data_IF_751497135730
#
_entry.id   IF_751497135730
#
_cell.length_a   1.000
_cell.length_b   1.000
_cell.length_c   1.000
_cell.angle_alpha   90.00
_cell.angle_beta   90.00
_cell.angle_gamma   90.00
#
_symmetry.space_group_name_H-M   'P 1'
#
loop_
_entity.id
_entity.type
_entity.pdbx_description
1 polymer ?
#
# COMPACT_ATOMS: atom_id res chain seq x y z
N UNK A 1 -25.04 -29.08 -26.04
CA UNK A 1 -25.29 -27.72 -25.46
C UNK A 1 -24.49 -27.71 -24.42
N UNK A 2 -23.14 -26.97 -24.17
CA UNK A 2 -22.00 -26.98 -23.33
C UNK A 2 -22.66 -26.35 -22.02
N UNK A 3 -22.79 -26.66 -21.25
CA UNK A 3 -23.48 -26.22 -19.34
C UNK A 3 -22.22 -25.32 -19.06
N UNK A 4 -21.75 -24.00 -19.32
CA UNK A 4 -20.89 -23.09 -18.77
C UNK A 4 -21.02 -23.12 -17.05
N UNK A 5 -20.54 -24.28 -16.69
CA UNK A 5 -20.76 -23.84 -14.79
C UNK A 5 -19.99 -22.66 -14.61
N UNK A 6 -20.99 -21.20 -14.59
CA UNK A 6 -20.85 -20.41 -14.02
C UNK A 6 -20.81 -20.77 -12.64
N UNK A 7 -19.11 -20.77 -12.16
CA UNK A 7 -18.74 -20.82 -10.43
C UNK A 7 -18.92 -19.63 -10.28
N UNK A 8 -20.36 -19.22 -8.94
CA UNK A 8 -20.11 -17.79 -8.55
C UNK A 8 -18.92 -17.80 -7.87
N UNK A 9 -18.32 -16.16 -7.98
CA UNK A 9 -17.49 -15.40 -7.51
C UNK A 9 -17.73 -14.97 -6.10
N UNK A 10 -18.16 -16.29 -5.07
CA UNK A 10 -18.13 -16.70 -4.38
C UNK A 10 -16.50 -17.27 -3.80
N UNK A 11 -15.74 -16.96 -3.44
CA UNK A 11 -14.27 -17.03 -3.24
C UNK A 11 -14.62 -16.28 -1.89
N UNK A 12 -14.78 -17.36 -1.49
CA UNK A 12 -14.25 -17.24 0.56
C UNK A 12 -13.53 -15.70 0.88
N UNK A 13 -14.39 -14.81 1.48
CA UNK A 13 -13.56 -13.95 2.53
C UNK A 13 -12.94 -15.08 3.46
N UNK A 14 -11.43 -15.28 2.69
CA UNK A 14 -10.09 -15.48 3.36
C UNK A 14 -9.81 -14.36 3.89
N UNK A 15 -9.80 -14.84 5.62
CA UNK A 15 -9.69 -14.02 6.70
C UNK A 15 -8.02 -13.63 6.49
N UNK A 16 -7.34 -13.76 4.99
CA UNK A 16 -5.30 -14.00 4.51
C UNK A 16 -5.48 -13.38 3.36
N UNK A 17 -6.20 -12.28 3.26
CA UNK A 17 -6.33 -11.69 1.78
C UNK A 17 -6.43 -9.98 1.94
N UNK A 18 -5.72 -9.29 1.83
CA UNK A 18 -6.04 -7.87 1.91
C UNK A 18 -6.43 -7.36 0.45
N UNK A 19 -7.16 -6.39 0.40
CA UNK A 19 -7.73 -5.93 -0.74
C UNK A 19 -7.20 -4.62 -0.91
N UNK A 20 -7.33 -4.25 -2.58
CA UNK A 20 -6.77 -3.25 -3.02
C UNK A 20 -7.85 -1.97 -2.84
N UNK A 21 -6.46 -0.99 -2.00
CA UNK A 21 -7.32 0.26 -1.16
C UNK A 21 -6.15 1.01 -1.22
N UNK A 22 -6.19 2.34 -0.11
CA UNK A 22 -5.54 3.22 0.09
C UNK A 22 -4.24 2.64 0.44
N UNK A 23 -3.53 1.70 1.31
CA UNK A 23 -2.44 0.93 1.70
C UNK A 23 -1.84 0.19 0.13
N UNK A 24 -2.57 -0.50 -0.21
CA UNK A 24 -1.97 -1.17 -1.48
C UNK A 24 -1.60 -0.37 -2.83
N UNK A 25 -2.26 0.77 -2.90
CA UNK A 25 -2.15 2.26 -3.51
C UNK A 25 -0.80 2.51 -3.63
N UNK A 26 -0.75 3.03 -1.79
CA UNK A 26 0.25 3.69 -1.51
C UNK A 26 1.80 3.08 -2.04
N UNK A 27 1.14 1.64 -1.70
CA UNK A 27 2.97 0.29 -2.18
C UNK A 27 2.65 0.35 -3.57
N UNK A 28 1.89 0.76 -3.94
CA UNK A 28 1.98 0.90 -6.06
C UNK A 28 2.68 1.77 -6.22
N UNK A 29 2.54 2.73 -5.85
CA UNK A 29 3.10 4.46 -6.17
C UNK A 29 4.33 4.38 -6.15
N UNK A 30 4.70 3.67 -4.42
CA UNK A 30 6.17 3.93 -4.16
C UNK A 30 7.14 2.33 -4.48
N UNK A 31 6.55 1.54 -5.27
CA UNK A 31 6.85 0.26 -5.89
C UNK A 31 6.87 0.29 -7.38
N UNK A 32 6.37 1.26 -7.95
CA UNK A 32 7.07 1.75 -9.35
C UNK A 32 8.28 2.38 -9.73
N UNK A 33 8.80 2.93 -8.83
CA UNK A 33 10.13 3.58 -8.96
C UNK A 33 10.89 2.98 -8.24
N UNK A 34 10.79 2.11 -7.68
CA UNK A 34 11.60 0.75 -7.45
C UNK A 34 12.67 0.03 -8.26
N UNK A 35 14.04 0.01 -8.31
CA UNK A 35 14.46 -0.76 -9.60
C UNK A 35 14.41 -2.47 -9.22
N UNK A 36 14.26 -3.56 -9.68
CA UNK A 36 14.14 -4.40 -9.05
C UNK A 36 15.29 -5.21 -8.63
N UNK A 37 16.21 -5.32 -9.19
CA UNK A 37 17.45 -6.22 -8.99
C UNK A 37 17.84 -5.00 -7.17
N UNK A 38 17.90 -3.93 -7.61
CA UNK A 38 18.38 -2.85 -6.21
C UNK A 38 17.04 -3.39 -5.36
N UNK A 39 16.08 -3.38 -5.32
CA UNK A 39 14.84 -3.78 -4.27
C UNK A 39 14.88 -4.92 -3.67
N UNK A 40 15.36 -6.27 -5.04
CA UNK A 40 15.44 -7.75 -4.00
C UNK A 40 16.66 -7.88 -3.31
N UNK A 41 18.03 -6.96 -3.37
CA UNK A 41 18.87 -7.20 -2.80
C UNK A 41 18.51 -6.62 -1.25
N UNK A 42 18.03 -5.43 -1.36
CA UNK A 42 17.69 -5.14 -0.08
C UNK A 42 16.68 -5.76 0.47
N UNK A 43 15.59 -6.29 0.22
CA UNK A 43 14.65 -7.27 0.49
C UNK A 43 15.69 -8.38 1.60
N UNK A 44 16.24 -8.88 0.21
CA UNK A 44 17.48 -9.61 1.31
C UNK A 44 18.43 -9.27 2.55
N UNK A 45 18.82 -8.01 2.40
CA UNK A 45 19.32 -7.60 3.79
C UNK A 45 18.92 -7.60 4.69
N UNK A 46 17.28 -6.97 4.35
CA UNK A 46 16.06 -6.57 5.77
C UNK A 46 15.83 -8.23 6.16
N UNK A 47 15.86 -9.07 5.48
CA UNK A 47 15.58 -10.17 6.11
C UNK A 47 16.47 -10.87 6.84
N UNK A 48 17.38 -10.85 6.52
CA UNK A 48 18.69 -10.95 7.32
C UNK A 48 18.78 -10.38 8.65
N UNK A 49 18.92 -8.89 8.46
CA UNK A 49 18.72 -8.39 9.88
C UNK A 49 17.71 -8.40 10.69
N UNK A 50 17.00 -8.51 10.48
CA UNK A 50 15.53 -8.42 11.19
C UNK A 50 14.78 -9.68 11.29
N UNK A 51 15.84 -10.70 10.83
CA UNK A 51 15.29 -12.31 11.06
C UNK A 51 14.01 -12.68 10.33
N UNK A 52 13.46 -12.03 9.15
CA UNK A 52 12.38 -11.89 8.84
C UNK A 52 12.25 -13.68 7.95
N UNK A 53 11.40 -14.67 8.16
CA UNK A 53 11.62 -15.89 7.89
C UNK A 53 10.61 -16.13 6.51
N UNK A 54 10.11 -15.19 5.74
CA UNK A 54 9.20 -15.30 4.98
C UNK A 54 9.39 -14.13 3.86
N UNK A 55 10.79 -14.06 3.09
CA UNK A 55 11.24 -13.56 2.05
C UNK A 55 10.26 -13.57 1.43
N UNK A 56 10.55 -15.02 0.77
CA UNK A 56 9.80 -15.44 -0.60
C UNK A 56 7.78 -14.75 -0.65
N UNK A 57 7.14 -14.83 0.18
CA UNK A 57 6.01 -14.53 0.64
C UNK A 57 5.78 -12.96 0.38
N UNK A 58 6.92 -12.19 1.28
CA UNK A 58 7.08 -10.47 1.04
C UNK A 58 7.32 -10.32 -0.79
N UNK A 59 8.47 -10.80 -0.80
CA UNK A 59 8.44 -10.40 -2.09
C UNK A 59 7.46 -11.10 -3.52
N UNK A 60 6.39 -11.42 -3.17
CA UNK A 60 5.37 -12.38 -3.95
C UNK A 60 4.34 -11.24 -4.01
N UNK A 61 4.08 -10.75 -2.68
CA UNK A 61 3.70 -9.67 -2.47
C UNK A 61 3.78 -8.71 -2.76
N UNK A 62 4.61 -7.70 -2.23
CA UNK A 62 5.48 -6.66 -3.00
C UNK A 62 5.35 -6.55 -4.37
N UNK A 63 5.85 -7.85 -5.43
CA UNK A 63 5.52 -7.48 -7.15
C UNK A 63 4.41 -8.01 -7.17
N UNK A 64 3.13 -8.39 -6.65
CA UNK A 64 1.77 -8.97 -6.93
C UNK A 64 1.48 -7.08 -7.23
N UNK A 65 1.82 -6.45 -6.18
CA UNK A 65 1.42 -5.08 -6.26
C UNK A 65 2.03 -4.17 -6.92
N UNK A 66 3.12 -4.41 -7.22
CA UNK A 66 3.76 -3.48 -8.13
C UNK A 66 3.42 -3.84 -9.74
N UNK A 67 2.87 -5.05 -10.16
CA UNK A 67 2.14 -5.73 -11.53
C UNK A 67 0.65 -4.58 -11.59
N UNK A 68 0.22 -4.47 -10.58
CA UNK A 68 -1.52 -4.38 -10.38
C UNK A 68 -1.62 -3.24 -9.91
N UNK A 69 -2.27 -2.30 -10.79
CA UNK A 69 -2.97 -1.05 -10.17
C UNK A 69 -4.23 -1.25 -9.75
N UNK A 70 -5.02 -2.46 -10.40
CA UNK A 70 -6.65 -2.12 -10.19
C UNK A 70 -7.20 -2.35 -9.44
N UNK A 71 -7.94 -1.14 -9.24
CA UNK A 71 -8.61 -1.23 -7.51
C UNK A 71 -9.56 -2.07 -7.33
N UNK A 72 -9.78 -2.06 -5.72
CA UNK A 72 -10.41 -3.81 -5.00
C UNK A 72 -10.04 -4.83 -5.96
N UNK A 73 -8.87 -4.89 -6.16
CA UNK A 73 -8.20 -6.59 -6.70
C UNK A 73 -7.43 -7.00 -5.13
N UNK A 74 -7.66 -8.38 -4.58
CA UNK A 74 -7.50 -8.91 -3.59
C UNK A 74 -5.82 -9.44 -3.74
N UNK A 75 -5.15 -9.56 -2.35
CA UNK A 75 -3.86 -9.96 -2.81
C UNK A 75 -3.83 -10.84 -1.75
N UNK A 76 -3.81 -12.07 -1.63
CA UNK A 76 -3.29 -13.07 -0.87
C UNK A 76 -2.35 -13.13 0.11
N UNK A 77 -2.57 -13.09 1.31
CA UNK A 77 -1.76 -12.99 2.46
C UNK A 77 -1.57 -14.07 2.98
N UNK A 78 -0.64 -15.17 3.01
CA UNK A 78 -0.55 -16.24 4.14
C UNK A 78 -0.89 -15.98 5.70
N UNK A 79 0.06 -14.98 6.09
CA UNK A 79 -0.07 -15.20 7.65
C UNK A 79 0.36 -12.99 7.38
N UNK A 80 -0.28 -12.73 8.97
CA UNK A 80 -0.29 -11.31 9.04
C UNK A 80 1.30 -11.25 9.06
N UNK A 81 1.90 -11.80 9.26
CA UNK A 81 3.79 -11.72 9.63
C UNK A 81 4.13 -10.93 8.28
N UNK A 82 3.41 -11.37 7.60
CA UNK A 82 3.92 -11.02 5.65
C UNK A 82 3.94 -9.95 5.37
N UNK A 83 2.42 -8.90 5.87
CA UNK A 83 2.23 -7.65 5.35
C UNK A 83 3.24 -6.81 7.01
N UNK A 84 3.04 -7.22 7.91
CA UNK A 84 3.73 -6.01 8.95
C UNK A 84 5.32 -5.98 8.33
N UNK A 85 5.91 -7.41 7.04
CA UNK A 85 7.29 -7.10 7.31
C UNK A 85 7.57 -6.63 5.99
N UNK A 86 6.22 -6.84 4.84
CA UNK A 86 6.41 -6.13 3.50
C UNK A 86 6.15 -4.72 4.16
N UNK A 87 6.12 -4.23 4.99
CA UNK A 87 5.50 -2.55 5.03
C UNK A 87 7.20 -2.13 5.85
N UNK A 88 7.35 -3.01 6.91
CA UNK A 88 8.73 -2.46 7.52
C UNK A 88 10.22 -2.62 6.52
N UNK A 89 10.20 -3.22 5.90
CA UNK A 89 11.02 -3.57 4.61
C UNK A 89 10.65 -2.25 4.38
N UNK A 90 9.27 -1.47 3.54
CA UNK A 90 8.97 -0.14 2.66
C UNK A 90 9.60 0.76 3.59
N UNK A 91 9.45 0.82 5.04
CA UNK A 91 9.74 1.66 5.75
C UNK A 91 11.47 2.00 5.46
N UNK A 92 12.05 0.80 5.69
CA UNK A 92 13.16 0.80 5.75
C UNK A 92 14.32 1.08 4.69
N UNK A 93 13.37 0.64 3.30
CA UNK A 93 14.03 1.02 1.90
C UNK A 93 13.50 2.49 1.83
N UNK A 94 12.91 3.13 1.95
CA UNK A 94 12.65 4.48 2.34
C UNK A 94 13.63 5.26 2.53
N UNK A 95 13.73 5.32 4.05
CA UNK A 95 14.87 5.48 5.06
C UNK A 95 16.01 5.62 4.25
N UNK A 96 16.45 4.69 3.30
CA UNK A 96 17.81 4.86 2.63
C UNK A 96 17.82 5.54 1.77
N UNK A 97 16.63 5.74 0.79
CA UNK A 97 16.43 6.46 -0.38
C UNK A 97 15.86 7.81 -0.50
N UNK A 98 16.18 9.02 -0.32
CA UNK A 98 15.96 10.34 -0.12
C UNK A 98 15.02 10.28 -1.21
N UNK A 99 15.16 9.73 -2.26
CA UNK A 99 14.76 10.72 -3.89
C UNK A 99 13.44 9.81 -4.13
N UNK A 100 13.25 8.38 -3.25
CA UNK A 100 12.05 7.92 -3.12
C UNK A 100 10.56 8.84 -2.33
N UNK A 101 10.89 9.50 -1.21
CA UNK A 101 10.69 10.76 -0.50
C UNK A 101 10.21 11.85 -1.09
N UNK A 102 10.76 12.22 -1.91
CA UNK A 102 10.78 13.41 -2.49
C UNK A 102 9.68 13.23 -4.11
N UNK A 103 9.68 11.77 -4.73
CA UNK A 103 8.78 11.26 -5.73
C UNK A 103 7.40 11.05 -5.09
N UNK A 104 7.48 10.60 -3.80
CA UNK A 104 6.19 10.57 -3.01
C UNK A 104 5.04 11.67 -2.66
N UNK A 105 6.29 12.44 -1.82
CA UNK A 105 6.05 14.09 -1.74
C UNK A 105 4.84 14.88 -3.44
N UNK A 106 6.04 14.50 -4.27
CA UNK A 106 5.58 15.27 -5.00
C UNK A 106 4.31 14.58 -5.88
N UNK A 107 3.72 13.12 -6.22
CA UNK A 107 2.98 12.86 -6.90
C UNK A 107 1.90 12.71 -5.67
N UNK A 108 1.66 12.50 -4.37
CA UNK A 108 0.93 13.06 -3.42
C UNK A 108 -0.05 14.57 -3.87
N UNK A 109 1.44 15.63 -3.59
CA UNK A 109 0.46 16.62 -3.54
C UNK A 109 -0.07 17.08 -5.51
N UNK A 110 0.63 16.53 -6.52
CA UNK A 110 0.10 16.61 -7.79
C UNK A 110 -1.48 16.16 -8.22
N UNK A 111 -1.62 14.43 -7.48
CA UNK A 111 -2.97 13.89 -6.94
C UNK A 111 -3.89 15.00 -6.25
N UNK A 112 -3.40 15.22 -5.20
CA UNK A 112 -4.33 16.50 -5.01
C UNK A 112 -4.85 17.61 -5.81
N UNK A 113 -3.86 18.25 -6.49
CA UNK A 113 -4.10 19.28 -6.88
C UNK A 113 -5.11 18.65 -8.09
N UNK A 114 -5.05 17.64 -8.74
CA UNK A 114 -5.57 16.98 -10.07
C UNK A 114 -7.18 16.34 -9.04
N UNK A 115 -7.40 16.23 -8.01
CA UNK A 115 -8.73 16.04 -7.32
C UNK A 115 -9.49 17.18 -7.25
N UNK A 116 -8.63 18.51 -7.15
CA UNK A 116 -9.41 19.67 -7.02
C UNK A 116 -9.73 20.26 -8.38
N UNK A 117 -8.51 20.15 -9.53
CA UNK A 117 -9.27 20.47 -10.75
C UNK A 117 -10.43 20.01 -11.08
N UNK A 118 -10.31 18.12 -10.88
CA UNK A 118 -11.68 17.73 -11.60
C UNK A 118 -13.02 17.84 -10.92
N UNK A 119 -13.34 18.11 -9.55
CA UNK A 119 -14.10 19.06 -8.90
C UNK A 119 -15.06 20.00 -9.85
N UNK A 120 -13.74 20.46 -11.29
CA UNK A 120 -14.72 21.99 -11.37
C UNK A 120 -14.56 21.64 -12.94
N UNK A 121 -14.85 20.16 -13.63
CA UNK A 121 -15.38 19.42 -14.37
C UNK A 121 -17.08 19.06 -14.63
N UNK A 122 -17.61 19.59 -15.38
CA UNK A 122 -19.06 18.75 -15.47
C UNK A 122 -19.11 17.90 -16.13
N UNK A 123 -19.27 16.63 -16.00
CA UNK A 123 -19.22 15.29 -16.71
C UNK A 123 -20.52 14.85 -17.25
N UNK A 124 -21.58 15.23 -16.69
CA UNK A 124 -22.83 14.94 -16.81
C UNK A 124 -23.43 13.87 -16.37
N UNK A 125 -22.84 13.91 -14.71
CA UNK A 125 -23.72 12.84 -13.91
C UNK A 125 -24.30 13.46 -13.10
N UNK A 126 -25.33 13.65 -11.62
CA UNK A 126 -26.43 14.21 -11.36
C UNK A 126 -25.06 14.82 -10.09
N UNK A 127 -25.35 15.89 -9.91
CA UNK A 127 -24.27 16.98 -9.08
C UNK A 127 -24.01 16.36 -7.83
N UNK A 128 -25.46 15.55 -7.15
CA UNK A 128 -24.85 14.74 -5.82
C UNK A 128 -23.95 13.62 -6.11
N UNK A 129 -23.97 12.91 -6.85
CA UNK A 129 -23.32 12.10 -7.33
C UNK A 129 -21.77 12.37 -7.39
N UNK A 130 -21.57 13.87 -8.43
CA UNK A 130 -20.72 14.11 -8.49
C UNK A 130 -19.96 14.28 -7.47
N UNK A 131 -20.65 14.99 -6.40
CA UNK A 131 -19.77 15.96 -5.00
C UNK A 131 -19.35 14.67 -4.36
N UNK A 132 -19.96 13.55 -4.17
CA UNK A 132 -19.66 12.60 -3.45
C UNK A 132 -18.25 11.92 -3.95
N UNK A 133 -18.30 11.63 -5.22
CA UNK A 133 -16.90 10.73 -5.97
C UNK A 133 -15.82 11.58 -5.55
N UNK A 134 -16.18 13.45 -6.12
CA UNK A 134 -15.08 14.20 -5.65
C UNK A 134 -14.76 13.99 -3.75
N UNK A 135 -15.19 13.78 -3.15
CA UNK A 135 -15.22 14.01 -1.50
C UNK A 135 -14.47 12.67 -1.31
N UNK A 136 -14.80 11.95 -1.65
CA UNK A 136 -14.60 10.52 -1.61
C UNK A 136 -12.84 10.19 -2.35
N UNK A 137 -12.57 10.81 -3.15
CA UNK A 137 -11.11 10.88 -3.78
C UNK A 137 -10.44 11.85 -2.91
N UNK A 138 -11.03 13.04 -2.38
CA UNK A 138 -10.26 13.75 -1.92
C UNK A 138 -9.63 13.29 -0.25
N UNK A 139 -10.56 12.08 0.11
CA UNK A 139 -10.56 11.29 1.62
C UNK A 139 -9.31 10.73 1.44
N UNK A 140 -9.38 9.69 -0.30
CA UNK A 140 -8.09 8.84 -0.31
C UNK A 140 -6.96 9.37 -0.63
N UNK A 141 -6.89 10.42 -0.95
CA UNK A 141 -5.94 10.92 -1.12
C UNK A 141 -5.23 11.53 -0.23
N UNK A 142 -5.87 12.32 0.60
CA UNK A 142 -5.26 12.64 2.10
C UNK A 142 -5.40 11.80 2.92
N UNK A 143 -5.78 10.66 3.04
CA UNK A 143 -5.21 8.92 3.98
C UNK A 143 -3.92 8.58 3.20
N UNK A 144 -3.72 8.68 1.83
CA UNK A 144 -2.43 8.75 1.32
C UNK A 144 -1.06 9.54 1.41
N UNK A 145 -1.54 10.75 2.02
CA UNK A 145 -0.70 11.82 2.01
C UNK A 145 -0.52 11.36 4.10
N UNK A 146 -1.21 11.26 4.93
CA UNK A 146 -0.97 11.00 6.00
C UNK A 146 -0.20 9.58 6.12
N UNK A 147 -0.45 8.50 5.24
CA UNK A 147 0.01 7.53 5.12
C UNK A 147 1.79 7.83 5.23
N UNK A 148 2.04 8.02 4.08
CA UNK A 148 3.32 8.71 3.85
C UNK A 148 4.65 9.65 4.73
N UNK A 149 3.61 10.80 5.57
CA UNK A 149 4.05 11.51 6.65
C UNK A 149 4.05 10.80 7.80
N UNK A 150 3.22 9.81 8.21
CA UNK A 150 3.64 8.50 9.05
C UNK A 150 4.97 8.00 8.82
N UNK A 151 5.29 7.16 8.00
CA UNK A 151 6.72 6.80 7.48
C UNK A 151 7.85 7.33 7.52
N UNK A 152 7.52 8.74 6.98
CA UNK A 152 8.68 9.82 7.29
C UNK A 152 8.78 10.21 8.41
N UNK A 153 8.03 10.51 9.54
CA UNK A 153 7.86 10.48 11.22
C UNK A 153 9.30 9.44 11.87
N UNK A 154 8.23 8.11 11.02
CA UNK A 154 8.94 6.66 11.56
C UNK A 154 10.43 7.01 11.19
N UNK A 155 10.49 6.77 9.95
CA UNK A 155 12.35 6.52 9.46
C UNK A 155 12.88 8.18 10.11
N UNK A 156 12.40 8.73 10.49
CA UNK A 156 13.20 10.33 11.37
C UNK A 156 14.25 9.66 12.73
N UNK A 157 13.04 8.74 13.12
CA UNK A 157 12.58 8.29 14.44
C UNK A 157 13.81 6.85 15.01
N UNK A 158 13.82 6.29 13.46
CA UNK A 158 14.50 4.76 13.97
C UNK A 158 16.30 5.59 13.51
N UNK A 159 16.79 4.88 14.51
CA UNK A 159 18.76 4.69 14.37
C UNK A 159 18.75 3.62 13.31
N UNK A 160 19.71 3.36 13.31
CA UNK A 160 20.39 2.21 12.68
C UNK A 160 21.51 0.88 13.62
N UNK A 161 21.31 1.17 14.76
CA UNK A 161 21.56 0.02 15.60
C UNK A 161 20.08 -0.79 16.72
N UNK A 162 19.30 -0.29 16.27
CA UNK A 162 18.14 -1.03 16.98
C UNK A 162 17.60 -1.79 16.26
N UNK A 163 17.47 -3.19 16.57
CA UNK A 163 16.23 -4.29 16.01
C UNK A 163 14.69 -4.26 16.50
N UNK A 164 14.54 -2.95 15.18
CA UNK A 164 13.09 -3.09 15.58
C UNK A 164 12.49 -4.23 14.80
N UNK A 165 10.77 -4.59 15.64
CA UNK A 165 9.84 -5.30 14.96
C UNK A 165 8.68 -4.28 14.55
N UNK A 166 7.96 -4.97 13.58
CA UNK A 166 6.29 -4.10 12.86
C UNK A 166 5.38 -5.16 12.66
N UNK A 167 4.51 -4.86 13.90
CA UNK A 167 3.25 -5.70 13.79
C UNK A 167 2.17 -4.82 13.12
N UNK A 168 1.88 -5.30 12.06
CA UNK A 168 0.53 -4.72 11.09
C UNK A 168 -0.82 -5.63 10.92
N UNK A 169 -1.67 -5.00 10.65
CA UNK A 169 -3.37 -5.77 10.71
C UNK A 169 -3.74 -4.29 9.87
N UNK A 170 -4.30 -5.10 8.46
CA UNK A 170 -5.33 -4.46 7.67
C UNK A 170 -6.45 -5.17 8.21
N UNK A 171 -7.83 -3.78 8.53
CA UNK A 171 -8.88 -4.26 8.23
C UNK A 171 -9.78 -3.33 7.21
N UNK A 172 -10.92 -4.13 6.48
CA UNK A 172 -11.48 -3.82 5.78
C UNK A 172 -12.89 -3.16 6.62
N UNK A 173 -13.13 -2.04 6.53
CA UNK A 173 -13.93 -1.12 6.93
C UNK A 173 -14.68 -0.56 5.87
N UNK A 174 -15.37 -1.11 5.00
CA UNK A 174 -16.76 -0.47 4.03
C UNK A 174 -16.33 0.06 2.90
N UNK A 175 -14.80 -0.21 2.43
CA UNK A 175 -13.95 0.46 1.15
C UNK A 175 -12.79 0.88 1.46
N UNK A 176 -12.38 1.53 2.78
CA UNK A 176 -11.47 1.93 3.21
C UNK A 176 -9.95 0.24 4.14
N UNK A 177 -9.05 0.34 4.04
CA UNK A 177 -8.34 -0.56 4.70
C UNK A 177 -7.63 0.47 5.76
N UNK A 178 -7.96 0.26 7.30
CA UNK A 178 -7.10 0.80 7.74
C UNK A 178 -5.45 0.15 8.40
N UNK A 179 -4.78 0.81 7.90
CA UNK A 179 -3.00 -0.16 9.05
C UNK A 179 -2.79 0.65 10.09
N UNK A 180 -3.40 -0.42 11.10
CA UNK A 180 -2.70 -0.48 12.57
C UNK A 180 -1.53 -0.75 12.66
N UNK A 181 -0.21 -0.33 12.98
CA UNK A 181 0.84 -1.07 13.07
C UNK A 181 1.64 -0.49 14.04
N UNK A 182 2.07 -1.17 15.06
CA UNK A 182 2.75 -0.40 16.24
C UNK A 182 4.44 -1.41 15.90
N UNK A 183 5.43 -0.20 16.24
CA UNK A 183 6.83 -0.51 16.51
C UNK A 183 7.50 -0.93 17.41
N UNK A 184 7.70 -1.93 17.56
CA UNK A 184 8.21 -2.35 19.14
C UNK A 184 9.77 -2.29 18.70
N UNK A 185 10.52 -2.41 19.97
CA UNK A 185 11.82 -2.90 20.19
C UNK A 185 12.34 -3.98 21.02
#
# INVERSE_FOLDING_TARGET
MEIQTTLPNILLDSANSIRSTTFTRYLHLVLEKCEEESFKKELSNFCEKYCATNSDDIWMLLSGIKQNDKHHKRFIVNDSTILGNAFFFIICYMKKNDSLFKYMNKNLLLMKLACNVSGHFDNGQDIDIQVENIMNSFDRVGALIDLNKYIEKITKNMDDETNYKMEAEIRDYGGYDYLNCKITM
#
